data_IF_380033307148
#
_entry.id   IF_380033307148
#
_cell.length_a   1.000
_cell.length_b   1.000
_cell.length_c   1.000
_cell.angle_alpha   90.00
_cell.angle_beta   90.00
_cell.angle_gamma   90.00
#
_symmetry.space_group_name_H-M   'P 1'
#
loop_
_entity.id
_entity.type
_entity.pdbx_description
1 polymer ?
#
# COMPACT_ATOMS: atom_id res chain seq x y z
N UNK A 1 -6.19 25.31 30.60
CA UNK A 1 -7.32 25.85 29.64
C UNK A 1 -6.89 25.57 28.03
N UNK A 2 -5.75 24.75 28.44
CA UNK A 2 -4.72 24.82 26.62
C UNK A 2 -4.84 23.05 25.54
N UNK A 3 -6.11 22.40 26.15
CA UNK A 3 -6.00 21.09 25.87
C UNK A 3 -7.85 20.89 24.68
N UNK A 4 -8.34 22.20 24.78
CA UNK A 4 -9.48 22.09 23.96
C UNK A 4 -8.74 23.02 22.50
N UNK A 5 -8.27 23.82 22.07
CA UNK A 5 -7.75 24.37 21.20
C UNK A 5 -6.52 23.51 19.88
N UNK A 6 -6.27 22.68 20.11
CA UNK A 6 -5.76 21.60 19.68
C UNK A 6 -6.33 20.25 19.23
N UNK A 7 -7.55 19.87 19.26
CA UNK A 7 -8.40 19.08 18.51
C UNK A 7 -9.33 20.08 17.79
N UNK A 8 -9.22 21.32 18.09
CA UNK A 8 -9.97 22.11 17.55
C UNK A 8 -9.21 22.75 16.09
N UNK A 9 -7.96 22.33 16.18
CA UNK A 9 -7.30 22.91 14.83
C UNK A 9 -6.58 22.07 14.34
N UNK A 10 -6.54 20.36 14.55
CA UNK A 10 -6.77 19.68 14.62
C UNK A 10 -8.35 19.07 13.06
N UNK A 11 -9.28 19.11 13.79
CA UNK A 11 -10.33 18.84 13.38
C UNK A 11 -10.91 20.35 12.05
N UNK A 12 -10.34 21.17 12.20
CA UNK A 12 -10.32 22.18 11.21
C UNK A 12 -9.04 21.99 10.10
N UNK A 13 -8.10 21.81 10.42
CA UNK A 13 -7.03 21.40 9.38
C UNK A 13 -7.29 19.71 8.47
N UNK A 14 -8.54 18.89 9.18
CA UNK A 14 -9.07 17.61 8.81
C UNK A 14 -10.48 18.21 7.74
N UNK A 15 -11.13 19.05 7.90
CA UNK A 15 -12.58 19.55 7.80
C UNK A 15 -12.82 19.98 5.76
N UNK A 16 -11.55 20.30 5.29
CA UNK A 16 -11.36 20.60 4.20
C UNK A 16 -10.99 19.73 3.05
N UNK A 17 -9.70 19.72 2.88
CA UNK A 17 -9.41 18.82 2.13
C UNK A 17 -8.98 17.14 2.49
N UNK A 18 -8.79 17.30 3.94
CA UNK A 18 -8.60 15.81 3.86
C UNK A 18 -9.71 14.78 3.72
N UNK A 19 -11.07 15.49 4.33
CA UNK A 19 -12.32 14.76 3.86
C UNK A 19 -12.18 14.29 2.67
N UNK A 20 -11.87 15.56 1.16
CA UNK A 20 -12.49 15.15 -0.05
C UNK A 20 -11.55 14.20 -0.09
N UNK A 21 -10.43 14.07 -0.26
CA UNK A 21 -9.33 13.26 -0.90
C UNK A 21 -9.90 11.60 -0.14
N UNK A 22 -10.41 11.80 0.84
CA UNK A 22 -10.42 10.50 1.49
C UNK A 22 -11.32 9.97 1.12
N UNK A 23 -12.81 10.83 1.31
CA UNK A 23 -14.35 10.31 0.45
C UNK A 23 -13.62 10.11 -1.06
N UNK A 24 -12.61 10.29 -1.73
CA UNK A 24 -12.78 10.13 -3.54
C UNK A 24 -11.85 8.63 -3.46
N UNK A 25 -10.98 8.35 -2.62
CA UNK A 25 -10.33 7.17 -2.61
C UNK A 25 -11.41 6.03 -1.70
N UNK A 26 -11.83 5.98 -1.09
CA UNK A 26 -12.92 5.21 -0.42
C UNK A 26 -14.16 5.25 -1.41
N UNK A 27 -14.07 5.71 -2.21
CA UNK A 27 -15.49 6.24 -3.44
C UNK A 27 -15.34 5.42 -4.64
N UNK A 28 -13.89 5.60 -5.38
CA UNK A 28 -12.98 4.97 -5.93
C UNK A 28 -12.99 3.81 -5.78
N UNK A 29 -12.71 3.40 -4.47
CA UNK A 29 -12.68 1.64 -4.12
C UNK A 29 -14.18 1.03 -4.34
N UNK A 30 -14.78 1.56 -3.54
CA UNK A 30 -16.45 0.87 -3.62
C UNK A 30 -16.92 1.31 -5.26
N UNK A 31 -16.89 1.94 -6.19
CA UNK A 31 -16.49 1.96 -8.05
C UNK A 31 -16.51 0.41 -8.03
N UNK A 32 -14.78 0.67 -7.71
CA UNK A 32 -13.99 -0.51 -8.60
C UNK A 32 -14.67 -1.87 -7.77
N UNK A 33 -15.13 -2.06 -6.79
CA UNK A 33 -15.79 -3.06 -5.81
C UNK A 33 -16.88 -3.80 -6.66
N UNK A 34 -17.70 -2.23 -6.89
CA UNK A 34 -19.01 -2.65 -7.31
C UNK A 34 -18.93 -3.23 -8.85
N UNK A 35 -17.96 -2.65 -9.74
CA UNK A 35 -17.14 -3.42 -10.71
C UNK A 35 -17.22 -5.16 -11.08
N UNK A 36 -16.16 -5.14 -10.49
CA UNK A 36 -15.78 -6.18 -9.84
C UNK A 36 -16.67 -7.36 -9.52
N UNK A 37 -17.75 -6.93 -8.50
CA UNK A 37 -18.91 -8.08 -8.80
C UNK A 37 -19.59 -7.95 -9.26
N UNK A 38 -19.91 -6.71 -10.01
CA UNK A 38 -20.60 -6.69 -11.66
C UNK A 38 -20.00 -7.87 -12.59
N UNK A 39 -19.32 -8.01 -12.56
CA UNK A 39 -18.48 -9.00 -13.49
C UNK A 39 -18.26 -10.18 -13.30
N UNK A 40 -18.51 -10.43 -11.96
CA UNK A 40 -18.49 -12.04 -11.52
C UNK A 40 -17.68 -12.60 -10.97
N UNK A 41 -16.94 -11.24 -10.40
CA UNK A 41 -15.76 -12.14 -9.51
C UNK A 41 -14.31 -12.09 -10.84
N UNK A 42 -14.51 -11.55 -11.44
CA UNK A 42 -13.53 -11.98 -12.77
C UNK A 42 -12.36 -11.21 -12.62
N UNK A 43 -11.12 -11.79 -12.38
CA UNK A 43 -10.15 -11.46 -11.23
C UNK A 43 -9.49 -10.34 -12.43
N UNK A 44 -9.43 -10.03 -13.58
CA UNK A 44 -8.88 -8.94 -14.51
C UNK A 44 -9.31 -7.58 -13.91
N UNK A 45 -10.85 -7.10 -13.51
CA UNK A 45 -11.38 -6.43 -13.03
C UNK A 45 -10.68 -6.18 -10.72
N UNK A 46 -9.98 -5.98 -10.69
CA UNK A 46 -8.84 -5.63 -9.28
C UNK A 46 -9.70 -3.95 -9.11
N UNK A 47 -10.70 -4.30 -7.69
CA UNK A 47 -10.89 -3.15 -7.01
C UNK A 47 -10.10 -1.44 -6.66
N UNK A 48 -8.76 -2.29 -6.49
CA UNK A 48 -7.48 -1.39 -5.61
C UNK A 48 -6.93 -0.45 -7.66
N UNK A 49 -6.87 -1.20 -8.92
CA UNK A 49 -6.14 -1.26 -9.60
C UNK A 49 -7.31 0.14 -10.67
N UNK A 50 -8.50 -0.68 -10.57
CA UNK A 50 -9.96 0.87 -10.63
C UNK A 50 -9.88 1.84 -9.99
N UNK A 51 -9.39 1.73 -8.35
CA UNK A 51 -9.25 2.48 -7.81
C UNK A 51 -7.71 3.73 -8.18
N UNK A 52 -6.96 3.20 -8.35
CA UNK A 52 -5.73 4.03 -8.82
C UNK A 52 -6.24 4.92 -9.92
N UNK A 53 -6.54 4.06 -10.78
CA UNK A 53 -6.98 4.73 -12.05
C UNK A 53 -7.84 5.59 -12.82
N UNK A 54 -9.06 5.63 -11.44
CA UNK A 54 -10.18 6.42 -11.17
C UNK A 54 -9.24 7.96 -10.60
N UNK A 55 -8.36 8.26 -9.63
CA UNK A 55 -7.95 9.11 -8.75
C UNK A 55 -7.07 9.80 -9.65
N UNK A 56 -5.83 8.82 -10.46
CA UNK A 56 -4.61 9.44 -11.36
C UNK A 56 -5.44 9.84 -12.24
N UNK A 57 -7.04 9.49 -13.40
CA UNK A 57 -7.62 10.11 -13.88
C UNK A 57 -8.19 11.35 -13.41
N UNK A 58 -8.41 11.35 -12.01
CA UNK A 58 -8.96 12.92 -11.74
C UNK A 58 -7.92 13.78 -11.08
N UNK A 59 -6.61 13.51 -10.39
CA UNK A 59 -5.44 14.15 -10.07
C UNK A 59 -5.21 14.88 -11.84
N UNK A 60 -5.04 14.16 -12.68
CA UNK A 60 -4.42 14.75 -13.87
C UNK A 60 -5.27 15.52 -14.67
N UNK A 61 -6.61 15.72 -14.92
CA UNK A 61 -7.50 16.44 -15.26
C UNK A 61 -7.73 17.41 -14.66
N UNK A 62 -7.36 17.48 -12.89
CA UNK A 62 -7.51 18.48 -12.32
C UNK A 62 -6.54 19.93 -11.83
N UNK A 63 -5.36 18.89 -12.65
CA UNK A 63 -3.94 19.48 -12.21
C UNK A 63 -3.48 19.58 -10.99
N UNK A 64 -3.79 18.50 -10.14
CA UNK A 64 -3.73 18.71 -8.93
C UNK A 64 -2.09 17.60 -8.80
N UNK A 65 -1.14 18.10 -7.77
CA UNK A 65 0.10 17.28 -7.64
C UNK A 65 -0.52 16.36 -6.48
N UNK A 66 0.19 14.87 -7.03
CA UNK A 66 0.40 13.83 -6.29
C UNK A 66 0.61 14.03 -4.33
N UNK A 67 1.39 14.61 -4.28
CA UNK A 67 1.50 15.05 -2.99
C UNK A 67 0.22 16.00 -2.61
N UNK A 68 0.07 16.80 -2.27
CA UNK A 68 -1.35 17.33 -2.26
C UNK A 68 -2.46 16.18 -1.40
N UNK A 69 -2.60 15.35 -2.81
CA UNK A 69 -3.44 14.25 -2.42
C UNK A 69 -3.34 13.38 -1.36
N UNK A 70 -1.92 13.18 -1.79
CA UNK A 70 -1.47 11.91 -0.35
C UNK A 70 -1.44 12.75 1.06
N UNK A 71 -1.53 14.37 1.09
CA UNK A 71 -1.32 15.11 2.31
C UNK A 71 -2.89 14.47 2.47
N UNK A 72 -3.95 14.97 1.97
CA UNK A 72 -5.09 14.51 2.32
C UNK A 72 -5.19 13.21 2.81
N UNK A 73 -4.99 12.36 2.15
CA UNK A 73 -4.90 10.70 2.29
C UNK A 73 -4.22 10.16 3.12
N UNK A 74 -3.90 11.08 4.03
CA UNK A 74 -2.72 10.70 5.10
C UNK A 74 -3.09 9.73 6.41
N UNK A 75 -4.55 10.19 6.29
CA UNK A 75 -5.17 9.16 8.02
C UNK A 75 -5.51 7.69 7.21
N UNK A 76 -5.73 7.29 5.83
CA UNK A 76 -5.82 5.77 5.97
C UNK A 76 -4.05 5.64 5.63
N UNK A 77 -3.40 6.09 5.15
CA UNK A 77 -1.91 5.47 5.35
C UNK A 77 -1.68 4.95 6.85
N UNK A 78 -2.20 6.23 7.50
CA UNK A 78 -1.57 6.11 9.19
C UNK A 78 -2.40 4.91 9.53
N UNK A 79 -4.06 4.63 8.68
CA UNK A 79 -4.32 3.39 9.60
C UNK A 79 -3.58 2.05 8.73
N UNK A 80 -2.65 1.86 8.11
CA UNK A 80 -1.65 0.67 7.70
C UNK A 80 -1.27 0.43 8.89
N UNK A 81 -0.77 1.38 10.01
CA UNK A 81 0.13 0.88 11.12
C UNK A 81 -0.77 -0.15 12.44
N UNK A 82 -2.12 0.16 12.55
CA UNK A 82 -3.33 -0.72 13.33
C UNK A 82 -3.64 -1.59 12.31
N UNK A 83 -3.54 -1.75 11.10
CA UNK A 83 -3.89 -2.82 9.77
C UNK A 83 -3.32 -3.50 10.05
N UNK A 84 -1.56 -3.76 10.19
CA UNK A 84 -0.78 -4.45 10.23
C UNK A 84 -0.33 -5.32 11.55
N UNK A 85 -0.69 -4.34 12.68
CA UNK A 85 -0.93 -5.29 14.22
C UNK A 85 -1.76 -5.72 14.03
N UNK A 86 -3.63 -5.49 13.49
CA UNK A 86 -4.51 -6.45 13.28
C UNK A 86 -4.18 -7.74 12.69
N UNK A 87 -3.42 -7.92 11.65
CA UNK A 87 -2.90 -8.68 10.79
C UNK A 87 -2.07 -10.18 12.10
N UNK A 88 -1.68 -9.39 12.79
CA UNK A 88 -0.31 -10.36 13.78
C UNK A 88 -1.24 -11.38 14.70
N UNK A 89 -3.22 -10.66 14.70
CA UNK A 89 -3.78 -11.81 15.55
C UNK A 89 -4.32 -13.10 15.13
N UNK A 90 -4.23 -13.25 13.46
CA UNK A 90 -4.34 -14.86 13.15
C UNK A 90 -2.93 -15.43 13.07
N UNK A 91 -2.54 -14.97 13.08
CA UNK A 91 -0.99 -15.47 13.27
C UNK A 91 -1.01 -16.48 14.91
N UNK A 92 -0.79 -14.86 15.73
CA UNK A 92 -0.93 -15.39 17.09
C UNK A 92 -1.83 -16.83 17.38
N UNK A 93 -3.23 -16.45 17.04
CA UNK A 93 -4.00 -17.58 16.94
C UNK A 93 -3.42 -18.87 16.57
N UNK A 94 -2.87 -18.88 15.28
CA UNK A 94 -1.93 -20.10 14.65
C UNK A 94 -0.54 -20.33 15.57
N UNK A 95 -0.20 -20.04 16.33
CA UNK A 95 1.17 -19.58 16.68
C UNK A 95 1.47 -21.59 16.84
N UNK A 96 0.74 -22.33 17.25
CA UNK A 96 1.20 -23.68 17.83
C UNK A 96 1.10 -24.11 16.41
N UNK A 97 0.47 -23.61 15.45
CA UNK A 97 0.95 -24.84 13.97
C UNK A 97 1.89 -23.86 13.24
N UNK A 98 2.22 -22.58 13.23
CA UNK A 98 3.51 -22.68 13.15
C UNK A 98 4.26 -22.51 13.55
N UNK A 99 4.49 -23.18 14.62
CA UNK A 99 5.71 -23.66 15.57
C UNK A 99 6.05 -24.98 15.10
N UNK A 100 4.81 -25.69 14.78
CA UNK A 100 4.81 -27.41 14.34
C UNK A 100 5.46 -27.19 13.07
N UNK A 101 5.67 -26.24 11.99
CA UNK A 101 5.69 -26.15 10.68
C UNK A 101 7.22 -25.33 10.63
N UNK A 102 7.57 -25.07 11.34
CA UNK A 102 8.06 -23.81 11.51
C UNK A 102 9.44 -23.97 10.81
N UNK A 103 10.01 -25.12 10.53
CA UNK A 103 11.01 -25.44 9.74
C UNK A 103 11.11 -24.99 7.98
N UNK A 104 9.86 -25.75 7.70
CA UNK A 104 8.70 -25.30 6.69
C UNK A 104 8.70 -24.09 6.29
N UNK A 105 8.13 -23.59 6.76
CA UNK A 105 7.92 -22.11 6.61
C UNK A 105 9.16 -21.24 6.41
N UNK A 106 10.21 -21.70 7.55
CA UNK A 106 11.52 -20.97 7.58
C UNK A 106 12.04 -20.94 5.63
N UNK A 107 11.87 -22.29 5.87
CA UNK A 107 12.91 -22.71 4.52
C UNK A 107 12.13 -22.05 3.37
N UNK A 108 10.68 -22.59 2.72
CA UNK A 108 10.12 -21.79 2.04
C UNK A 108 10.24 -20.07 2.26
N UNK A 109 10.27 -19.22 3.33
CA UNK A 109 10.87 -17.73 3.74
C UNK A 109 11.93 -17.33 2.48
N UNK A 110 13.09 -18.44 3.29
CA UNK A 110 14.09 -18.02 2.74
C UNK A 110 14.14 -17.94 1.18
N UNK A 111 14.10 -18.95 0.65
CA UNK A 111 14.43 -19.47 -0.67
C UNK A 111 13.45 -18.75 -1.54
N UNK A 112 12.25 -18.55 -1.34
CA UNK A 112 11.47 -17.81 -1.81
C UNK A 112 11.72 -16.11 -1.90
N UNK A 113 11.97 -15.56 -0.67
CA UNK A 113 12.42 -14.17 -0.61
C UNK A 113 13.70 -14.01 -1.54
N UNK A 114 14.86 -15.12 -1.35
CA UNK A 114 16.33 -14.39 -2.13
C UNK A 114 15.88 -14.55 -4.04
N UNK A 115 14.67 -16.07 -3.87
CA UNK A 115 14.16 -15.98 -5.28
C UNK A 115 13.65 -14.61 -6.22
N UNK A 116 12.97 -14.25 -4.99
CA UNK A 116 11.81 -12.88 -5.68
C UNK A 116 13.32 -11.95 -5.75
N UNK A 117 13.63 -11.45 -4.64
CA UNK A 117 14.96 -10.24 -4.77
C UNK A 117 15.45 -10.18 -6.05
N UNK A 118 16.40 -11.27 -6.07
CA UNK A 118 17.08 -12.14 -7.17
C UNK A 118 16.59 -11.65 -8.36
N UNK A 119 15.39 -12.72 -8.77
CA UNK A 119 14.89 -12.44 -10.06
C UNK A 119 14.21 -10.82 -10.38
N UNK A 120 13.86 -10.30 -9.65
CA UNK A 120 13.61 -8.78 -10.20
C UNK A 120 14.45 -7.88 -10.10
N UNK A 121 15.81 -8.40 -9.29
CA UNK A 121 16.79 -7.51 -9.76
C UNK A 121 17.59 -7.53 -10.92
N UNK A 122 17.59 -8.86 -11.58
CA UNK A 122 18.04 -9.57 -12.81
C UNK A 122 17.17 -9.16 -13.77
N UNK A 123 15.95 -9.28 -14.05
CA UNK A 123 14.96 -8.39 -14.87
C UNK A 123 14.84 -7.11 -14.77
N UNK A 124 15.28 -5.83 -13.62
CA UNK A 124 15.44 -4.59 -13.40
C UNK A 124 16.66 -4.25 -14.51
N UNK A 125 18.06 -5.18 -14.02
CA UNK A 125 18.87 -4.89 -14.88
C UNK A 125 18.90 -4.94 -16.13
N UNK A 126 18.01 -5.97 -16.61
CA UNK A 126 18.13 -6.46 -18.10
C UNK A 126 17.30 -4.65 -19.00
N UNK A 127 16.51 -4.66 -18.45
CA UNK A 127 15.89 -3.59 -18.94
C UNK A 127 16.04 -1.95 -18.37
N UNK A 128 17.55 -1.63 -17.78
CA UNK A 128 18.02 -0.67 -17.71
C UNK A 128 17.32 0.22 -16.76
N UNK A 129 16.42 -0.21 -15.61
CA UNK A 129 15.18 0.39 -14.96
C UNK A 129 16.30 1.11 -14.21
N UNK A 130 15.81 2.37 -13.52
CA UNK A 130 16.40 3.34 -12.94
C UNK A 130 16.41 2.74 -11.41
N UNK A 131 17.57 3.21 -10.85
CA UNK A 131 18.40 2.34 -9.26
C UNK A 131 17.21 2.94 -8.39
N UNK A 132 16.41 4.08 -8.29
CA UNK A 132 15.57 4.38 -7.32
C UNK A 132 14.36 3.35 -7.92
N UNK A 133 14.10 3.32 -9.03
CA UNK A 133 12.63 2.55 -9.13
C UNK A 133 13.24 0.78 -8.83
N UNK A 134 14.01 0.70 -8.93
CA UNK A 134 14.94 -0.92 -8.60
C UNK A 134 14.31 -0.66 -7.14
N UNK A 135 14.81 0.36 -5.84
CA UNK A 135 15.00 -0.09 -5.00
C UNK A 135 13.28 -0.25 -4.36
N UNK A 136 12.67 0.76 -5.38
CA UNK A 136 10.94 0.31 -5.05
C UNK A 136 10.14 -0.81 -5.48
N UNK A 137 11.08 -1.47 -6.28
CA UNK A 137 10.65 -2.94 -6.86
C UNK A 137 11.07 -4.22 -5.79
N UNK A 138 12.34 -4.21 -5.19
CA UNK A 138 13.28 -5.55 -4.69
C UNK A 138 11.99 -5.86 -3.33
N UNK A 139 11.10 -5.29 -2.56
CA UNK A 139 10.53 -5.70 -1.37
C UNK A 139 9.34 -5.94 -1.93
N UNK A 140 9.31 -6.20 -3.44
CA UNK A 140 7.73 -6.41 -3.95
C UNK A 140 6.81 -7.95 -3.14
N UNK A 141 8.05 -9.11 -2.83
CA UNK A 141 7.26 -10.10 -2.00
C UNK A 141 6.56 -9.71 0.02
N UNK A 142 7.02 -8.62 0.15
CA UNK A 142 6.56 -8.20 1.62
C UNK A 142 5.47 -7.58 1.16
N UNK A 143 4.21 -7.84 2.26
CA UNK A 143 3.21 -6.76 2.40
C UNK A 143 3.41 -5.21 2.23
N UNK A 144 2.35 -5.06 1.51
CA UNK A 144 2.77 -3.00 1.37
C UNK A 144 2.93 -2.35 2.44
N UNK A 145 2.57 -2.33 3.64
CA UNK A 145 3.30 -1.67 4.58
C UNK A 145 4.38 -1.78 5.13
N UNK A 146 5.28 -3.14 5.00
CA UNK A 146 6.54 -3.75 5.14
C UNK A 146 7.10 -3.07 4.15
N UNK A 147 7.10 -3.41 3.19
CA UNK A 147 7.67 -3.64 1.83
C UNK A 147 7.97 -1.60 1.76
N UNK A 148 7.07 -0.79 1.46
CA UNK A 148 7.39 0.43 1.64
C UNK A 148 8.09 1.03 2.84
N UNK A 149 8.06 0.55 3.85
CA UNK A 149 9.00 1.67 4.66
C UNK A 149 10.35 0.16 4.70
N UNK A 150 10.63 -0.81 4.22
CA UNK A 150 11.80 -1.26 3.34
C UNK A 150 12.37 -0.80 2.66
N UNK A 151 11.50 -0.05 1.32
CA UNK A 151 12.05 0.70 0.08
C UNK A 151 12.20 1.85 0.72
N UNK A 152 11.99 3.17 1.75
CA UNK A 152 12.07 4.54 2.24
C UNK A 152 13.66 4.51 2.93
N UNK A 153 13.90 3.15 3.56
CA UNK A 153 15.14 2.76 3.65
C UNK A 153 16.42 2.68 3.26
N UNK A 154 16.26 1.90 2.02
CA UNK A 154 17.14 1.51 0.86
C UNK A 154 17.10 2.53 -0.54
N UNK A 155 16.32 3.96 -0.44
CA UNK A 155 16.23 4.79 -1.32
C UNK A 155 15.35 4.91 -2.49
N UNK A 156 14.09 3.98 -2.07
CA UNK A 156 12.86 3.64 -2.97
C UNK A 156 12.27 4.56 -2.69
N UNK A 157 11.29 4.66 -3.49
CA UNK A 157 9.70 5.58 -3.79
C UNK A 157 8.62 4.76 -2.59
N UNK A 158 8.40 4.72 -1.70
CA UNK A 158 7.10 4.08 -0.74
C UNK A 158 6.10 4.11 -1.45
N UNK A 159 5.29 4.83 -2.55
CA UNK A 159 4.22 5.65 -3.08
C UNK A 159 4.04 4.30 -4.19
N UNK A 160 5.09 4.40 -4.81
CA UNK A 160 5.56 3.23 -5.75
C UNK A 160 5.83 1.66 -5.52
N UNK A 161 6.26 1.16 -4.33
CA UNK A 161 6.51 0.36 -3.87
C UNK A 161 5.00 -0.56 -3.18
N UNK A 162 4.12 0.69 -2.71
CA UNK A 162 2.42 0.33 -2.57
C UNK A 162 1.84 -0.43 -3.54
N UNK A 163 1.98 0.06 -4.49
CA UNK A 163 1.57 -0.07 -5.91
C UNK A 163 1.88 -1.81 -6.32
N UNK A 164 3.76 -1.70 -6.38
CA UNK A 164 3.85 -2.73 -6.60
C UNK A 164 3.88 -4.32 -6.07
N UNK A 165 3.13 -3.93 -4.60
CA UNK A 165 3.19 -5.16 -3.71
C UNK A 165 1.63 -5.72 -4.12
N UNK A 166 0.41 -5.06 -4.62
CA UNK A 166 -0.40 -5.35 -4.73
C UNK A 166 -0.90 -6.42 -6.16
#
# INVERSE_FOLDING_TARGET
MIQKDKLYSIWVYLQAEPLFWLTLTIGSYLVGDYLYKKSKLFPLVNPVAISILIISLVLINLDISYERYFDGAKFIHFMLGPATVALAIPIYKQFKVIQKEALSISVSLITGSLFAIISTFILCEIFKIDDQVIFSMLPRSATAPIAMGISDLIGGIPSLTAIITI
#
